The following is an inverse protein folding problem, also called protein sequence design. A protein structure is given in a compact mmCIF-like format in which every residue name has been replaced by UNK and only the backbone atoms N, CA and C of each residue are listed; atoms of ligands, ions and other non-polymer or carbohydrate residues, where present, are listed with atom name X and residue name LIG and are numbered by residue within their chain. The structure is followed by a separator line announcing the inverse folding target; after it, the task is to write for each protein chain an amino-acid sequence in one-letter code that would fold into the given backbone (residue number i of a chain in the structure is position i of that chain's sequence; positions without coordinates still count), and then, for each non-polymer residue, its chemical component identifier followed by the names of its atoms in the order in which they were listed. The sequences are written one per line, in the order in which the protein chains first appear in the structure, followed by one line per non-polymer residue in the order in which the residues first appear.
data_IF_841560139126
#
_entry.id   IF_841560139126
#
_cell.length_a   1.000
_cell.length_b   1.000
_cell.length_c   1.000
_cell.angle_alpha   90.00
_cell.angle_beta   90.00
_cell.angle_gamma   90.00
#
_symmetry.space_group_name_H-M   'P 1'
#
loop_
_entity.id
_entity.type
_entity.pdbx_description
1 polymer ?
#
# COMPACT_ATOMS: atom_id res chain seq x y z
N UNK A 1 -27.65 -8.16 22.16
CA UNK A 1 -26.43 -7.94 21.21
C UNK A 1 -27.49 -6.96 20.11
N UNK A 2 -26.94 -6.12 20.08
CA UNK A 2 -27.73 -5.24 18.99
C UNK A 2 -26.74 -5.57 17.44
N UNK A 3 -28.06 -6.19 16.54
CA UNK A 3 -27.23 -6.64 15.33
C UNK A 3 -27.00 -5.21 14.63
N UNK A 4 -25.74 -5.07 14.12
CA UNK A 4 -25.28 -4.03 13.15
C UNK A 4 -26.00 -3.65 12.48
N UNK A 5 -26.57 -2.58 11.76
CA UNK A 5 -27.65 -2.32 10.75
C UNK A 5 -27.24 -2.58 9.31
N UNK A 6 -25.76 -2.96 9.14
CA UNK A 6 -25.39 -3.42 7.73
C UNK A 6 -25.09 -5.17 7.82
N UNK A 7 -25.28 -5.69 9.08
CA UNK A 7 -25.00 -7.06 9.17
C UNK A 7 -26.46 -7.46 9.31
N UNK A 8 -27.90 -6.99 9.56
CA UNK A 8 -29.00 -7.28 9.92
C UNK A 8 -29.45 -8.01 8.84
N UNK A 9 -29.54 -8.12 7.48
CA UNK A 9 -29.84 -8.97 6.35
C UNK A 9 -28.83 -9.88 5.65
N UNK A 10 -27.68 -10.48 6.41
CA UNK A 10 -26.24 -11.26 6.49
C UNK A 10 -26.24 -12.06 6.94
N UNK A 11 -25.96 -13.38 6.06
CA UNK A 11 -25.40 -14.82 6.72
C UNK A 11 -24.00 -14.47 6.72
N UNK A 12 -23.24 -14.92 8.20
CA UNK A 12 -21.53 -14.82 8.27
C UNK A 12 -21.30 -16.41 8.14
N UNK A 13 -20.40 -16.49 7.76
CA UNK A 13 -19.66 -18.23 7.33
C UNK A 13 -18.12 -17.52 8.00
N UNK A 14 -18.04 -18.00 8.97
CA UNK A 14 -16.92 -18.13 10.06
C UNK A 14 -16.03 -18.38 9.22
N UNK A 15 -14.85 -18.05 8.64
CA UNK A 15 -13.16 -18.59 8.19
C UNK A 15 -12.37 -18.95 9.04
N UNK A 16 -11.82 -18.22 10.07
CA UNK A 16 -10.80 -18.31 10.77
C UNK A 16 -10.59 -16.98 11.98
N UNK A 17 -9.81 -17.67 12.80
CA UNK A 17 -9.49 -16.66 13.91
C UNK A 17 -7.98 -17.04 14.51
N UNK A 18 -7.70 -15.51 14.48
CA UNK A 18 -5.95 -15.18 14.80
C UNK A 18 -6.06 -14.53 16.40
N UNK A 19 -4.78 -14.70 16.81
CA UNK A 19 -4.65 -13.88 18.22
C UNK A 19 -3.69 -13.39 17.62
N UNK A 20 -3.29 -11.84 18.23
CA UNK A 20 -2.59 -11.00 17.94
C UNK A 20 -1.92 -10.19 19.42
N UNK A 21 -0.34 -10.61 19.34
CA UNK A 21 0.11 -10.18 20.74
C UNK A 21 1.21 -9.36 20.44
N UNK A 22 2.02 -9.85 19.17
CA UNK A 22 3.30 -9.38 18.75
C UNK A 22 2.97 -8.79 17.55
N UNK A 23 4.44 -7.53 16.95
CA UNK A 23 4.04 -7.04 15.87
C UNK A 23 4.23 -8.88 14.89
N UNK A 24 4.79 -9.30 14.61
CA UNK A 24 5.11 -10.93 14.01
C UNK A 24 3.29 -11.23 13.45
N UNK A 25 2.59 -10.70 14.42
CA UNK A 25 0.55 -11.10 14.30
C UNK A 25 -0.03 -10.22 13.49
N UNK A 26 0.62 -8.95 13.70
CA UNK A 26 0.36 -7.90 12.32
C UNK A 26 0.61 -8.22 11.16
N UNK A 27 1.68 -8.60 10.76
CA UNK A 27 2.17 -9.08 9.86
C UNK A 27 1.14 -10.48 9.00
N UNK A 28 1.16 -11.23 9.96
CA UNK A 28 0.44 -12.38 9.26
C UNK A 28 -1.27 -11.89 9.42
N UNK A 29 -1.87 -11.14 10.18
CA UNK A 29 -3.30 -10.77 9.95
C UNK A 29 -3.11 -10.00 9.25
N UNK A 30 -2.46 -8.88 8.47
CA UNK A 30 -2.45 -8.43 7.12
C UNK A 30 -2.68 -9.68 6.04
N UNK A 31 -1.62 -10.82 6.27
CA UNK A 31 -1.58 -11.32 5.06
C UNK A 31 -2.92 -12.44 4.81
N UNK A 32 -3.53 -12.47 5.96
CA UNK A 32 -4.92 -13.65 5.82
C UNK A 32 -5.38 -12.62 5.52
N UNK A 33 -5.76 -11.51 6.41
CA UNK A 33 -7.07 -10.37 5.29
C UNK A 33 -6.63 -9.99 3.92
N UNK A 34 -5.92 -10.32 3.43
CA UNK A 34 -5.46 -9.60 2.08
C UNK A 34 -5.69 -11.03 1.06
N UNK A 35 -5.37 -12.48 1.85
CA UNK A 35 -5.57 -13.94 1.57
C UNK A 35 -7.42 -13.75 1.32
N UNK A 36 -8.30 -13.76 2.39
CA UNK A 36 -9.78 -13.92 2.59
C UNK A 36 -10.46 -12.66 0.81
N UNK A 37 -9.29 -11.88 1.12
CA UNK A 37 -9.91 -10.68 0.14
C UNK A 37 -9.60 -11.45 -1.91
N UNK A 38 -8.63 -11.61 -1.69
CA UNK A 38 -8.11 -12.35 -3.29
C UNK A 38 -9.42 -14.08 -3.12
N UNK A 39 -9.28 -14.92 -2.13
CA UNK A 39 -10.07 -15.61 -1.90
C UNK A 39 -11.63 -15.64 -2.35
N UNK A 40 -12.13 -14.09 -1.85
CA UNK A 40 -13.17 -13.33 -2.67
C UNK A 40 -13.31 -12.98 -3.94
N UNK A 41 -12.14 -13.03 -4.32
CA UNK A 41 -11.55 -12.11 -5.88
C UNK A 41 -11.79 -10.26 -5.95
N UNK A 42 -11.51 -10.24 -5.01
CA UNK A 42 -11.56 -8.56 -4.78
C UNK A 42 -9.88 -8.26 -5.78
N UNK A 43 -10.62 -6.63 -6.21
CA UNK A 43 -9.26 -6.50 -7.17
C UNK A 43 -8.02 -6.26 -6.41
N UNK A 44 -6.92 -5.62 -7.01
CA UNK A 44 -5.93 -5.88 -6.20
C UNK A 44 -5.80 -4.56 -5.02
N UNK A 45 -6.40 -3.35 -5.44
CA UNK A 45 -6.29 -2.57 -4.76
C UNK A 45 -7.13 -2.30 -3.66
N UNK A 46 -8.28 -3.62 -3.50
CA UNK A 46 -9.21 -3.52 -2.23
C UNK A 46 -8.80 -4.16 -1.71
N UNK A 47 -7.42 -5.74 -1.90
CA UNK A 47 -6.96 -6.69 -1.28
C UNK A 47 -5.87 -5.69 -0.34
N UNK A 48 -5.30 -4.54 -1.34
CA UNK A 48 -4.29 -3.93 -0.20
C UNK A 48 -5.25 -2.92 0.65
N UNK A 49 -6.51 -1.87 0.35
CA UNK A 49 -7.45 -1.46 1.39
C UNK A 49 -7.38 -2.37 3.05
N UNK A 50 -8.00 -3.74 2.48
CA UNK A 50 -8.11 -4.88 3.81
C UNK A 50 -7.19 -5.15 4.36
N UNK A 51 -5.98 -5.51 3.61
CA UNK A 51 -4.97 -5.97 4.29
C UNK A 51 -4.28 -4.62 5.15
N UNK A 52 -3.97 -2.95 4.52
CA UNK A 52 -3.74 -2.21 5.17
C UNK A 52 -4.89 -1.64 6.44
N UNK A 53 -5.82 -1.46 6.37
CA UNK A 53 -6.74 -1.86 7.59
C UNK A 53 -6.43 -2.75 8.70
N UNK A 54 -6.34 -4.06 8.49
CA UNK A 54 -6.34 -4.73 9.29
C UNK A 54 -4.99 -4.42 10.05
N UNK A 55 -3.77 -4.25 9.57
CA UNK A 55 -2.56 -4.12 10.04
C UNK A 55 -2.44 -2.92 10.71
N UNK A 56 -3.49 -1.54 10.39
CA UNK A 56 -3.69 -0.73 11.63
C UNK A 56 -4.40 -0.87 12.88
N UNK A 57 -5.70 -1.51 12.72
CA UNK A 57 -6.65 -2.18 13.49
C UNK A 57 -5.76 -3.19 14.78
N UNK A 58 -4.82 -3.99 13.74
CA UNK A 58 -3.79 -4.97 14.62
C UNK A 58 -2.96 -4.38 15.12
N UNK A 59 -2.57 -3.61 15.21
CA UNK A 59 -1.12 -2.64 15.79
C UNK A 59 -1.61 -1.59 17.08
N UNK A 60 -3.32 -1.04 16.39
CA UNK A 60 -3.89 -0.15 17.78
C UNK A 60 -3.88 -1.33 19.02
N UNK A 61 -4.81 -3.18 18.32
CA UNK A 61 -4.85 -3.66 19.55
C UNK A 61 -3.62 -3.71 20.13
N UNK A 62 -2.49 -4.34 20.21
CA UNK A 62 -1.51 -4.22 20.90
C UNK A 62 -0.94 -2.86 21.95
N UNK A 63 -1.00 -1.46 20.51
CA UNK A 63 -0.21 -0.21 21.30
C UNK A 63 -1.31 -0.15 22.20
N UNK A 64 -2.64 0.03 22.47
CA UNK A 64 -3.95 -0.01 23.35
C UNK A 64 -4.38 -0.78 24.41
N UNK A 65 -4.41 -1.70 24.11
CA UNK A 65 -4.83 -3.29 24.43
C UNK A 65 -3.86 -4.42 25.09
N UNK A 66 -2.57 -4.49 24.38
CA UNK A 66 -1.86 -5.59 24.99
C UNK A 66 -2.14 -6.73 24.08
N UNK A 67 -2.86 -6.65 22.91
CA UNK A 67 -3.26 -7.66 21.81
C UNK A 67 -4.76 -7.87 21.78
N UNK A 68 -5.00 -8.71 21.68
CA UNK A 68 -6.57 -9.20 20.90
C UNK A 68 -6.54 -10.16 20.08
N UNK A 69 -8.21 -10.74 19.83
CA UNK A 69 -8.08 -11.70 18.27
C UNK A 69 -9.27 -10.55 17.32
N UNK A 70 -8.42 -11.26 16.75
CA UNK A 70 -9.25 -10.89 14.78
C UNK A 70 -10.27 -11.93 14.31
N UNK A 71 -11.41 -12.19 14.33
CA UNK A 71 -12.03 -13.04 13.26
C UNK A 71 -12.41 -12.50 12.03
N UNK A 72 -12.35 -13.44 10.73
CA UNK A 72 -12.30 -13.36 9.54
C UNK A 72 -13.87 -14.12 8.94
N UNK A 73 -14.62 -13.51 8.57
CA UNK A 73 -16.08 -14.17 8.13
C UNK A 73 -16.22 -13.71 6.54
N UNK A 74 -16.45 -14.58 5.83
CA UNK A 74 -18.03 -14.45 4.26
C UNK A 74 -18.85 -14.02 5.25
N UNK A 75 -19.42 -12.83 4.31
CA UNK A 75 -20.80 -12.84 4.60
C UNK A 75 -21.51 -12.77 2.89
N UNK A 76 -22.82 -13.84 3.46
CA UNK A 76 -23.40 -13.61 1.92
C UNK A 76 -24.78 -12.98 2.09
N UNK A 77 -25.22 -12.38 1.01
CA UNK A 77 -26.43 -11.82 1.11
C UNK A 77 -27.70 -12.04 -0.17
N UNK A 78 -28.54 -12.79 0.34
CA UNK A 78 -29.90 -12.38 -0.91
C UNK A 78 -29.85 -11.41 -1.48
N UNK A 79 -30.01 -11.69 -2.74
CA UNK A 79 -29.91 -10.46 -3.73
C UNK A 79 -28.99 -9.15 -3.46
N UNK A 80 -28.12 -9.05 -3.33
CA UNK A 80 -27.01 -8.31 -2.76
C UNK A 80 -25.80 -8.81 -3.19
N UNK A 81 -24.54 -7.69 -3.10
CA UNK A 81 -23.22 -8.47 -3.02
C UNK A 81 -22.87 -9.13 -1.43
N UNK A 82 -22.49 -10.40 -1.76
CA UNK A 82 -21.26 -11.04 -0.58
C UNK A 82 -20.01 -9.78 -0.42
N UNK A 83 -19.12 -10.44 0.62
CA UNK A 83 -18.29 -9.82 0.94
C UNK A 83 -17.46 -10.58 2.47
N UNK A 84 -16.47 -9.65 2.53
CA UNK A 84 -15.80 -9.97 3.85
C UNK A 84 -16.04 -9.08 4.96
N UNK A 85 -16.28 -9.93 6.21
CA UNK A 85 -16.48 -8.97 7.74
C UNK A 85 -15.27 -9.42 8.40
N UNK A 86 -14.49 -7.96 8.95
CA UNK A 86 -13.63 -8.67 9.64
C UNK A 86 -13.73 -8.00 11.05
N UNK A 87 -13.79 -8.72 12.38
CA UNK A 87 -14.06 -8.18 13.58
C UNK A 87 -12.63 -8.49 14.56
N UNK A 88 -12.75 -7.29 15.06
CA UNK A 88 -11.22 -7.21 16.14
C UNK A 88 -11.81 -6.37 17.27
N UNK A 89 -11.40 -7.83 17.97
CA UNK A 89 -11.94 -7.55 19.65
C UNK A 89 -10.81 -7.46 20.72
N UNK A 90 -10.73 -6.56 21.65
CA UNK A 90 -9.61 -6.53 22.72
C UNK A 90 -10.15 -6.30 23.93
N UNK A 91 -9.13 -6.31 25.08
CA UNK A 91 -9.94 -5.92 26.22
C UNK A 91 -9.58 -5.04 26.60
N UNK A 92 -8.71 -4.28 26.06
CA UNK A 92 -7.80 -3.03 26.63
C UNK A 92 -8.82 -2.11 27.51
N UNK A 93 -8.07 -0.91 27.61
CA UNK A 93 -8.58 0.63 28.32
C UNK A 93 -9.76 0.99 27.41
N UNK A 94 -9.95 0.53 26.61
CA UNK A 94 -11.13 1.03 25.70
C UNK A 94 -10.81 2.52 25.28
N UNK A 95 -11.70 3.32 24.65
CA UNK A 95 -11.94 4.72 24.08
C UNK A 95 -12.43 5.77 24.54
N UNK A 96 -12.05 6.85 25.18
CA UNK A 96 -12.64 7.60 26.07
C UNK A 96 -13.25 8.98 24.74
N UNK A 97 -12.42 9.01 23.67
CA UNK A 97 -13.16 10.44 22.99
C UNK A 97 -13.65 9.57 21.71
N UNK A 98 -14.56 8.51 22.32
CA UNK A 98 -14.91 8.10 20.48
C UNK A 98 -15.81 8.93 19.88
N UNK A 99 -16.66 9.92 20.27
CA UNK A 99 -17.21 11.17 19.64
C UNK A 99 -16.64 11.61 18.95
N UNK A 100 -15.22 12.18 19.21
CA UNK A 100 -13.97 12.79 18.26
C UNK A 100 -13.81 12.15 17.35
N UNK A 101 -13.26 10.57 17.65
CA UNK A 101 -13.22 9.98 16.67
C UNK A 101 -14.46 9.47 15.36
N UNK A 102 -15.12 9.05 15.72
CA UNK A 102 -16.48 9.48 14.51
C UNK A 102 -16.76 10.02 14.09
N UNK A 103 -16.42 11.73 14.40
CA UNK A 103 -16.28 13.30 13.84
C UNK A 103 -15.11 13.40 12.81
N UNK A 104 -14.28 12.36 12.59
CA UNK A 104 -13.34 12.74 11.70
C UNK A 104 -12.13 13.46 12.39
N UNK A 105 -12.26 14.31 13.55
CA UNK A 105 -11.54 15.44 14.30
C UNK A 105 -10.24 15.11 14.95
N UNK A 106 -10.52 13.55 15.10
CA UNK A 106 -8.76 13.05 15.83
C UNK A 106 -8.26 12.53 14.83
N UNK A 107 -6.90 13.07 15.44
CA UNK A 107 -5.19 12.78 14.44
C UNK A 107 -5.00 12.20 15.24
N UNK A 108 -4.38 11.07 14.69
CA UNK A 108 -3.25 9.64 15.37
C UNK A 108 -1.75 10.67 15.91
N UNK A 109 -1.13 10.42 17.09
CA UNK A 109 0.14 10.90 17.24
C UNK A 109 1.05 10.62 16.41
N UNK A 110 0.94 9.04 16.00
CA UNK A 110 1.90 8.54 15.63
C UNK A 110 2.25 8.78 13.48
N UNK A 111 1.77 9.80 13.38
CA UNK A 111 2.23 10.81 12.03
C UNK A 111 2.27 10.78 10.60
N UNK A 112 1.84 8.63 10.49
CA UNK A 112 1.70 8.35 9.12
C UNK A 112 0.32 8.59 8.54
N UNK A 113 -0.60 9.05 9.12
CA UNK A 113 -1.43 9.52 8.36
C UNK A 113 -2.85 8.57 8.26
N UNK A 114 -2.95 7.32 8.60
CA UNK A 114 -3.78 5.94 8.38
C UNK A 114 -4.47 5.80 9.61
N UNK A 115 -4.42 6.49 10.55
CA UNK A 115 -4.63 6.01 11.92
C UNK A 115 -6.20 5.50 11.70
N UNK A 116 -7.09 4.79 12.92
CA UNK A 116 -8.48 4.25 13.35
C UNK A 116 -9.47 5.37 11.67
N UNK A 117 -9.28 6.87 11.61
CA UNK A 117 -10.38 6.89 11.18
C UNK A 117 -9.74 6.77 9.55
N UNK A 118 -8.93 6.42 8.95
CA UNK A 118 -7.78 6.07 7.77
C UNK A 118 -8.60 5.02 7.43
N UNK A 119 -8.68 3.79 8.65
CA UNK A 119 -9.07 2.30 8.46
C UNK A 119 -10.78 2.56 7.98
N UNK A 120 -11.19 3.38 8.49
CA UNK A 120 -12.85 3.50 7.91
C UNK A 120 -13.16 4.07 6.58
N UNK A 121 -12.25 4.73 6.22
CA UNK A 121 -11.91 5.51 4.73
C UNK A 121 -11.76 4.16 3.46
N UNK A 122 -11.32 3.46 4.10
CA UNK A 122 -10.69 2.26 3.16
C UNK A 122 -11.89 0.92 3.02
N UNK A 123 -12.62 0.83 4.60
CA UNK A 123 -13.61 -0.24 4.17
C UNK A 123 -14.83 0.35 3.61
N UNK A 124 -16.23 -0.25 3.27
CA UNK A 124 -17.20 0.40 2.98
C UNK A 124 -18.44 0.40 4.50
N UNK A 125 -18.21 -0.40 5.31
CA UNK A 125 -18.77 0.04 6.53
C UNK A 125 -18.02 -0.63 7.60
N UNK A 126 -17.94 0.58 8.53
CA UNK A 126 -16.90 0.39 9.76
C UNK A 126 -18.17 0.30 11.11
N UNK A 127 -17.58 -0.01 12.30
CA UNK A 127 -18.33 0.30 13.40
C UNK A 127 -17.75 -0.19 14.47
N UNK A 128 -17.67 0.71 15.47
CA UNK A 128 -17.18 1.11 16.88
C UNK A 128 -17.84 0.88 17.76
N UNK A 129 -17.65 -0.30 18.57
CA UNK A 129 -18.01 -0.64 20.24
C UNK A 129 -16.79 -0.18 21.03
N UNK A 130 -16.87 0.83 22.02
CA UNK A 130 -16.15 0.65 22.86
C UNK A 130 -16.33 0.99 24.50
N UNK A 131 -16.10 0.54 25.24
CA UNK A 131 -16.10 0.88 27.07
C UNK A 131 -14.97 0.88 27.36
N UNK A 132 -15.07 2.34 28.31
CA UNK A 132 -13.71 2.42 29.04
C UNK A 132 -13.36 1.11 30.34
N UNK A 133 -12.17 0.38 29.86
CA UNK A 133 -12.01 -0.22 30.93
C UNK A 133 -12.73 -1.68 31.09
N UNK A 134 -13.38 -2.27 29.73
CA UNK A 134 -13.47 -3.37 29.04
C UNK A 134 -13.58 -3.63 27.96
N UNK A 135 -12.68 -2.72 26.97
CA UNK A 135 -12.11 -2.68 25.81
C UNK A 135 -13.01 -2.47 24.59
N UNK A 136 -12.31 -2.58 23.42
CA UNK A 136 -12.99 -2.34 21.77
C UNK A 136 -13.31 -3.57 21.16
N UNK A 137 -14.18 -3.14 20.22
CA UNK A 137 -14.75 -4.16 19.30
C UNK A 137 -14.79 -3.16 18.05
N UNK A 138 -14.49 -3.76 16.93
CA UNK A 138 -14.85 -2.53 15.92
C UNK A 138 -15.13 -3.77 14.90
N UNK A 139 -15.84 -3.49 13.89
CA UNK A 139 -16.24 -4.31 12.92
C UNK A 139 -16.19 -3.74 11.54
N UNK A 140 -15.73 -4.48 10.24
CA UNK A 140 -15.69 -3.57 9.13
C UNK A 140 -16.26 -4.63 8.25
N UNK A 141 -16.54 -4.31 7.34
CA UNK A 141 -17.36 -4.86 6.04
C UNK A 141 -16.71 -4.50 4.43
N UNK A 142 -16.24 -5.40 3.51
CA UNK A 142 -16.13 -4.85 2.43
C UNK A 142 -16.98 -5.66 1.34
N UNK A 143 -17.70 -5.28 0.45
CA UNK A 143 -18.39 -5.68 -0.28
C UNK A 143 -17.94 -5.56 -2.01
N UNK A 144 -18.19 -7.06 -2.57
CA UNK A 144 -18.20 -7.10 -3.69
C UNK A 144 -19.13 -5.98 -4.29
N UNK A 145 -18.46 -6.04 -6.06
CA UNK A 145 -19.52 -5.49 -6.88
C UNK A 145 -20.28 -6.13 -7.45
N UNK A 146 -21.96 -5.18 -7.22
CA UNK A 146 -22.95 -5.46 -7.50
C UNK A 146 -23.37 -6.80 -8.40
N UNK A 147 -22.54 -6.89 -9.63
CA UNK A 147 -22.56 -7.89 -10.85
C UNK A 147 -21.63 -9.08 -10.10
N UNK A 148 -21.24 -9.17 -9.01
CA UNK A 148 -19.77 -10.33 -8.95
C UNK A 148 -20.97 -11.89 -8.55
N UNK A 149 -20.48 -12.81 -9.19
CA UNK A 149 -20.92 -14.22 -8.83
C UNK A 149 -21.27 -14.03 -7.61
N UNK A 150 -22.69 -14.78 -6.90
CA UNK A 150 -22.70 -15.14 -5.53
C UNK A 150 -21.94 -16.21 -5.27
N UNK A 151 -21.38 -15.82 -4.19
CA UNK A 151 -20.35 -17.10 -3.56
C UNK A 151 -21.78 -18.40 -3.05
N UNK A 152 -21.61 -19.52 -3.85
CA UNK A 152 -22.06 -20.50 -3.29
C UNK A 152 -21.44 -21.65 -2.32
N UNK A 153 -22.09 -22.65 -1.73
CA UNK A 153 -21.36 -23.14 -0.04
C UNK A 153 -20.41 -24.21 -0.84
N UNK A 154 -20.29 -24.47 -2.15
CA UNK A 154 -19.02 -25.01 -2.21
C UNK A 154 -17.65 -24.14 -2.51
N UNK A 155 -17.74 -22.66 -2.69
CA UNK A 155 -16.93 -21.97 -3.16
C UNK A 155 -16.63 -21.52 -1.29
N UNK A 156 -17.28 -21.40 -1.06
CA UNK A 156 -17.47 -21.09 0.86
C UNK A 156 -16.34 -21.75 1.26
N UNK A 157 -16.64 -23.28 1.34
CA UNK A 157 -15.91 -24.25 1.64
C UNK A 157 -14.84 -24.18 1.40
N UNK A 158 -14.23 -24.05 -0.15
CA UNK A 158 -13.43 -24.28 -0.43
C UNK A 158 -12.28 -22.83 0.03
N UNK A 159 -12.75 -21.73 0.50
CA UNK A 159 -12.46 -20.48 1.03
C UNK A 159 -11.64 -20.75 2.32
N UNK A 160 -12.52 -21.17 3.03
CA UNK A 160 -12.50 -21.99 4.41
C UNK A 160 -11.64 -23.11 4.87
N UNK A 161 -11.44 -23.85 3.79
CA UNK A 161 -9.98 -24.56 3.37
C UNK A 161 -8.86 -23.92 3.50
N UNK A 162 -8.47 -23.20 2.42
CA UNK A 162 -7.43 -22.60 2.09
C UNK A 162 -7.14 -21.84 3.16
N UNK A 163 -7.96 -20.65 3.93
CA UNK A 163 -7.58 -20.12 5.22
C UNK A 163 -7.32 -21.11 6.43
N UNK A 164 -8.27 -21.99 6.78
CA UNK A 164 -7.77 -22.63 7.64
C UNK A 164 -6.12 -23.22 7.47
N UNK A 165 -6.05 -24.20 6.12
CA UNK A 165 -4.64 -24.69 6.29
C UNK A 165 -3.32 -23.74 6.13
N UNK A 166 -3.82 -22.18 5.77
CA UNK A 166 -2.75 -21.23 5.91
C UNK A 166 -2.56 -20.68 7.61
N UNK A 167 -4.21 -20.69 8.30
CA UNK A 167 -3.57 -21.01 9.80
C UNK A 167 -2.56 -21.60 10.08
N UNK A 168 -3.14 -22.83 9.94
CA UNK A 168 -2.38 -23.81 10.55
C UNK A 168 -0.85 -24.33 10.04
N UNK A 169 -0.34 -23.49 9.00
CA UNK A 169 0.53 -23.75 8.23
C UNK A 169 1.83 -22.35 8.69
N UNK A 170 1.79 -22.75 10.54
CA UNK A 170 2.60 -21.52 11.26
C UNK A 170 3.79 -20.99 10.82
N UNK A 171 4.05 -19.98 11.24
CA UNK A 171 5.37 -19.18 11.10
C UNK A 171 6.69 -19.77 9.74
N UNK A 172 5.82 -20.67 8.80
CA UNK A 172 7.05 -21.20 7.45
C UNK A 172 6.47 -19.63 6.96
N UNK A 173 5.03 -18.96 6.79
CA UNK A 173 4.47 -17.95 6.52
C UNK A 173 5.32 -16.34 6.66
N UNK A 174 6.48 -16.47 7.54
CA UNK A 174 7.05 -15.45 8.01
C UNK A 174 8.35 -15.21 6.90
N UNK A 175 8.99 -16.35 7.34
CA UNK A 175 9.94 -16.70 6.27
C UNK A 175 9.75 -16.33 4.64
N UNK A 176 8.25 -16.67 4.08
CA UNK A 176 8.03 -16.44 2.79
C UNK A 176 7.61 -14.84 3.00
N UNK A 177 7.50 -14.39 3.68
CA UNK A 177 6.93 -12.66 3.84
C UNK A 177 8.10 -11.98 3.64
N UNK A 178 8.84 -12.26 4.71
CA UNK A 178 10.26 -11.90 4.38
C UNK A 178 11.01 -11.72 3.88
N UNK A 179 11.14 -12.88 2.84
CA UNK A 179 11.63 -13.71 1.46
C UNK A 179 11.37 -12.66 0.67
N UNK A 180 9.81 -12.52 0.53
CA UNK A 180 8.69 -11.80 -0.61
C UNK A 180 9.32 -10.45 -0.53
N UNK A 181 9.23 -9.97 0.55
CA UNK A 181 10.05 -8.44 1.14
C UNK A 181 11.38 -8.23 0.33
N UNK A 182 12.42 -9.27 0.85
CA UNK A 182 13.68 -9.10 0.56
C UNK A 182 14.03 -9.12 -1.02
N UNK A 183 12.77 -9.72 -1.88
CA UNK A 183 13.64 -10.03 -3.36
C UNK A 183 12.74 -8.98 -3.80
N UNK A 184 11.14 -8.14 -3.26
CA UNK A 184 11.20 -7.02 -3.84
C UNK A 184 11.84 -5.52 -3.37
N UNK A 185 12.66 -5.83 -2.72
CA UNK A 185 13.74 -4.74 -2.35
C UNK A 185 15.20 -5.18 -3.11
N UNK A 186 15.24 -6.60 -3.15
CA UNK A 186 16.66 -6.86 -4.39
C UNK A 186 16.05 -6.12 -5.96
N UNK A 187 14.76 -6.27 -6.47
CA UNK A 187 14.59 -5.94 -7.58
C UNK A 187 14.23 -4.37 -7.66
N UNK A 188 14.25 -3.78 -6.73
CA UNK A 188 13.95 -1.97 -6.72
C UNK A 188 15.78 -1.37 -6.47
N UNK A 189 16.71 -2.53 -5.76
CA UNK A 189 18.30 -1.95 -5.71
C UNK A 189 18.23 -2.35 -7.22
N UNK A 190 18.42 -3.17 -7.78
CA UNK A 190 18.82 -3.58 -9.36
C UNK A 190 18.19 -2.38 -10.26
N UNK A 191 16.96 -1.96 -10.29
CA UNK A 191 16.20 -0.95 -10.74
C UNK A 191 16.94 0.31 -10.65
N UNK A 192 17.66 0.72 -9.36
CA UNK A 192 18.50 1.70 -8.97
C UNK A 192 19.70 1.88 -9.45
N UNK A 193 20.03 0.80 -9.48
CA UNK A 193 21.37 0.50 -9.81
C UNK A 193 21.57 0.38 -11.13
N UNK A 194 20.71 0.11 -12.24
CA UNK A 194 20.23 -0.03 -13.89
C UNK A 194 20.06 1.69 -14.05
N UNK A 195 19.27 2.41 -13.61
CA UNK A 195 19.37 3.58 -13.46
C UNK A 195 20.28 4.59 -12.85
N UNK A 196 21.19 4.28 -11.54
CA UNK A 196 22.15 5.11 -11.72
C UNK A 196 23.41 4.65 -12.92
N UNK A 197 23.84 3.71 -13.32
CA UNK A 197 24.31 3.62 -14.55
C UNK A 197 23.87 3.92 -15.82
N UNK A 198 22.63 4.31 -15.96
CA UNK A 198 21.98 4.78 -17.29
C UNK A 198 22.49 6.45 -17.60
N UNK A 199 22.61 7.23 -15.91
CA UNK A 199 22.80 8.41 -15.73
C UNK A 199 24.55 8.71 -15.81
N UNK A 200 25.19 7.97 -15.58
CA UNK A 200 26.73 8.01 -15.36
C UNK A 200 27.15 7.65 -16.83
N UNK A 201 26.55 6.72 -17.98
CA UNK A 201 26.74 7.12 -19.38
C UNK A 201 26.28 8.03 -19.95
N UNK A 202 25.03 8.50 -19.61
CA UNK A 202 24.37 9.47 -20.34
C UNK A 202 25.34 11.04 -19.67
N UNK A 203 25.70 11.21 -18.75
CA UNK A 203 26.60 12.26 -18.25
C UNK A 203 28.10 12.21 -18.70
N UNK A 204 28.79 10.47 -19.45
CA UNK A 204 30.23 10.95 -20.08
C UNK A 204 30.05 11.33 -21.59
N UNK A 205 28.71 10.57 -22.00
CA UNK A 205 28.15 10.90 -23.65
C UNK A 205 28.07 12.91 -23.27
N UNK A 206 27.37 13.10 -22.67
CA UNK A 206 27.14 14.50 -22.36
C UNK A 206 28.35 15.33 -22.14
N UNK A 207 29.44 14.70 -21.23
CA UNK A 207 30.39 15.66 -21.27
C UNK A 207 31.23 15.32 -22.68
N UNK A 208 31.07 14.25 -23.21
CA UNK A 208 32.36 13.82 -24.76
C UNK A 208 31.59 15.02 -25.71
N UNK A 209 30.60 15.16 -25.64
CA UNK A 209 29.57 16.22 -26.96
C UNK A 209 29.73 17.81 -26.19
N UNK A 210 29.61 18.13 -25.41
CA UNK A 210 30.07 19.18 -24.91
C UNK A 210 32.05 19.54 -24.90
N UNK A 211 32.46 18.62 -24.75
CA UNK A 211 34.29 18.93 -25.99
C UNK A 211 34.02 19.14 -26.51
N UNK A 212 33.39 18.49 -27.34
CA UNK A 212 33.11 18.40 -29.16
C UNK A 212 33.09 19.76 -29.69
N UNK A 213 31.38 20.03 -28.72
CA UNK A 213 31.17 21.40 -29.61
C UNK A 213 32.15 22.46 -28.65
N UNK A 214 32.62 22.78 -27.62
CA UNK A 214 33.52 23.45 -26.76
C UNK A 214 35.13 23.69 -28.35
N UNK A 215 35.46 22.19 -28.96
CA UNK A 215 36.43 22.35 -29.65
C UNK A 215 36.00 22.94 -31.08
N UNK A 216 34.79 22.70 -31.62
CA UNK A 216 34.08 23.47 -32.65
C UNK A 216 34.02 25.08 -32.79
N UNK A 217 33.70 25.42 -31.56
CA UNK A 217 33.16 26.72 -31.21
C UNK A 217 34.63 27.74 -31.52
N UNK A 218 35.83 26.91 -31.06
CA UNK A 218 37.15 27.33 -30.87
C UNK A 218 37.78 27.41 -32.19
N UNK A 219 37.24 26.50 -33.41
CA UNK A 219 37.47 26.16 -34.43
C UNK A 219 36.75 27.24 -35.76
N UNK A 220 35.70 27.57 -35.42
CA UNK A 220 34.78 28.54 -35.72
C UNK A 220 35.45 29.72 -35.51
N UNK A 221 35.63 29.98 -34.04
CA UNK A 221 36.41 31.71 -33.66
C UNK A 221 37.90 32.05 -34.38
N UNK A 222 38.66 30.64 -34.45
CA UNK A 222 39.40 30.97 -35.32
C UNK A 222 39.74 31.16 -36.71
N UNK A 223 38.62 30.37 -37.88
CA UNK A 223 38.32 30.82 -39.09
C UNK A 223 37.73 32.19 -39.13
N UNK A 224 37.02 32.66 -38.38
CA UNK A 224 36.54 33.95 -38.32
C UNK A 224 37.58 34.94 -37.69
N UNK A 225 38.44 35.13 -37.41
CA UNK A 225 39.28 35.98 -36.71
C UNK A 225 40.45 35.92 -37.94
N UNK A 226 40.58 34.97 -38.80
CA UNK A 226 41.26 34.61 -40.26
C UNK A 226 40.84 35.16 -41.15
N UNK A 227 39.40 35.21 -41.44
CA UNK A 227 38.53 36.26 -42.38
C UNK A 227 38.52 37.51 -42.03
N UNK A 228 38.42 37.71 -40.67
CA UNK A 228 38.21 39.43 -40.33
C UNK A 228 40.36 39.98 -40.87
N UNK A 229 41.03 39.31 -40.77
CA UNK A 229 42.43 39.59 -40.83
C UNK A 229 42.40 40.14 -42.40
N UNK A 230 42.30 38.48 -43.29
CA UNK A 230 42.10 38.70 -44.91
C UNK A 230 41.38 39.82 -45.38
N UNK A 231 40.35 39.95 -44.50
CA UNK A 231 39.25 40.92 -44.95
C UNK A 231 39.83 42.67 -44.82
N UNK A 232 40.85 42.53 -44.10
CA UNK A 232 41.13 43.86 -43.93
C UNK A 232 42.77 44.15 -44.33
N UNK A 233 43.43 42.99 -44.51
CA UNK A 233 44.47 43.04 -45.77
C UNK A 233 43.80 43.26 -47.10
N UNK A 234 43.19 42.86 -47.24
CA UNK A 234 42.15 43.39 -48.94
C UNK A 234 41.93 44.83 -48.81
N UNK A 235 41.01 45.41 -47.89
CA UNK A 235 41.01 46.55 -47.79
C UNK A 235 41.78 47.92 -47.64
N UNK A 236 42.73 47.46 -47.51
CA UNK A 236 44.57 48.17 -47.21
C UNK A 236 44.79 48.06 -48.39
N UNK A 237 44.85 46.41 -49.33
CA UNK A 237 45.52 46.73 -50.59
C UNK A 237 45.15 47.49 -51.65
N UNK A 238 43.78 47.51 -51.22
CA UNK A 238 43.15 48.20 -52.44
C UNK A 238 42.86 49.54 -51.84
N UNK A 239 42.92 50.41 -50.84
CA UNK A 239 43.38 51.72 -50.50
C UNK A 239 44.50 52.13 -50.71
N UNK A 240 45.83 51.12 -51.06
CA UNK A 240 46.88 51.34 -51.40
C UNK A 240 46.78 51.38 -53.43
N UNK A 241 45.85 51.11 -53.69
CA UNK A 241 46.16 51.08 -55.47
C UNK A 241 44.98 51.99 -55.66
N UNK A 242 43.98 52.87 -54.77
CA UNK A 242 43.56 54.13 -55.55
C UNK A 242 44.45 55.32 -55.27
#
# INVERSE_FOLDING_TARGET
MMTLPFLSSVTLHDVGEIQVQFESDVVRARNLGSLLARELQFDNTTCIRIGTTVSELSRNMIEHAQGGVIRFSIATRENKSDGAVIVFSDQGQGIKDLDLIKSGKYQSKTGMGVGLSGSQRLMDDFHIQSEIGKGTTITTAKWLPKFSASLDKKNILSIQKAFNKTIKRGDASMVDTINAQNNELLFLLKQLQERHNQIETINHELEETNRGVVALNRELEDKAAAIEFAKQEAEQANRAKS
#
